data_IF_982338807343
#
_entry.id   IF_982338807343
#
_cell.length_a   1.000
_cell.length_b   1.000
_cell.length_c   1.000
_cell.angle_alpha   90.00
_cell.angle_beta   90.00
_cell.angle_gamma   90.00
#
_symmetry.space_group_name_H-M   'P 1'
#
loop_
_entity.id
_entity.type
_entity.pdbx_description
1 polymer ?
#
# COMPACT_ATOMS: atom_id res chain seq x y z
N UNK A 1 12.87 -10.40 -7.18
CA UNK A 1 11.80 -9.82 -7.93
C UNK A 1 11.86 -8.39 -8.32
N UNK A 2 11.04 -8.12 -9.65
CA UNK A 2 11.00 -6.60 -10.15
C UNK A 2 9.94 -5.76 -9.68
N UNK A 3 10.17 -4.88 -8.58
CA UNK A 3 9.17 -3.68 -7.73
C UNK A 3 9.09 -2.72 -8.66
N UNK A 4 7.73 -2.02 -9.06
CA UNK A 4 7.65 -0.90 -9.28
C UNK A 4 7.39 -0.21 -8.06
N UNK A 5 7.66 1.13 -7.15
CA UNK A 5 7.54 1.62 -6.72
C UNK A 5 7.07 3.39 -6.77
N UNK A 6 5.76 3.54 -6.89
CA UNK A 6 4.91 4.64 -7.54
C UNK A 6 4.68 5.65 -6.62
N UNK A 7 5.69 7.00 -6.53
CA UNK A 7 5.32 8.07 -5.27
C UNK A 7 4.69 9.15 -5.67
N UNK A 8 3.86 9.94 -4.81
CA UNK A 8 3.52 11.06 -4.91
C UNK A 8 4.61 12.11 -5.43
N UNK A 9 4.07 12.71 -6.17
CA UNK A 9 5.33 14.02 -6.69
C UNK A 9 5.58 15.24 -6.13
N UNK A 10 4.65 15.03 -4.84
CA UNK A 10 4.30 16.33 -4.20
C UNK A 10 5.49 16.93 -3.24
N UNK A 11 6.38 15.71 -3.30
CA UNK A 11 7.51 15.73 -2.40
C UNK A 11 8.78 14.81 -2.89
N UNK A 12 9.83 15.52 -2.88
CA UNK A 12 10.74 14.28 -3.13
C UNK A 12 10.97 13.68 -2.19
N UNK A 13 11.52 12.14 -2.32
CA UNK A 13 11.64 10.81 -1.70
C UNK A 13 13.29 10.31 -1.50
N UNK A 14 13.42 10.60 -0.30
CA UNK A 14 13.19 11.22 0.96
C UNK A 14 12.46 12.48 0.80
N UNK A 15 11.79 13.18 1.23
CA UNK A 15 11.54 14.55 1.55
C UNK A 15 12.23 15.25 2.07
N UNK A 16 12.88 16.78 2.15
CA UNK A 16 13.35 17.96 2.38
C UNK A 16 12.74 18.29 3.76
N UNK A 17 11.36 18.37 3.47
CA UNK A 17 10.50 19.18 4.27
C UNK A 17 9.22 18.12 4.99
N UNK A 18 7.90 18.67 4.88
CA UNK A 18 7.00 17.72 5.10
C UNK A 18 6.23 16.64 4.18
N UNK A 19 6.63 15.26 4.11
CA UNK A 19 6.16 14.26 3.46
C UNK A 19 5.69 12.77 4.23
N UNK A 20 5.12 12.65 5.24
CA UNK A 20 4.82 11.65 5.53
C UNK A 20 5.14 10.23 4.54
N UNK A 21 4.37 10.59 3.53
CA UNK A 21 3.84 9.69 2.54
C UNK A 21 5.53 9.08 1.83
N UNK A 22 5.97 10.16 1.43
CA UNK A 22 7.30 10.20 0.24
C UNK A 22 8.16 9.14 1.75
N UNK A 23 8.14 9.65 3.19
CA UNK A 23 9.17 9.10 4.06
C UNK A 23 8.78 7.85 3.85
N UNK A 24 7.51 7.36 4.15
CA UNK A 24 7.43 5.83 4.30
C UNK A 24 7.64 5.05 3.14
N UNK A 25 7.60 5.79 1.66
CA UNK A 25 7.85 5.10 0.53
C UNK A 25 9.55 5.17 0.13
N UNK A 26 10.24 6.09 1.05
CA UNK A 26 12.01 5.81 0.86
C UNK A 26 12.01 4.87 1.55
N UNK A 27 11.58 4.79 2.82
CA UNK A 27 12.19 3.31 3.93
C UNK A 27 11.80 2.02 2.78
N UNK A 28 10.53 2.21 2.29
CA UNK A 28 10.23 0.99 1.99
C UNK A 28 11.24 0.69 0.73
N UNK A 29 11.39 1.32 0.01
CA UNK A 29 12.62 0.94 -1.42
C UNK A 29 13.69 1.12 -0.78
N UNK A 30 14.49 1.51 0.30
CA UNK A 30 15.50 1.14 0.81
C UNK A 30 15.82 -0.19 1.49
N UNK A 31 14.86 -0.67 1.75
CA UNK A 31 15.05 -1.75 2.27
C UNK A 31 14.18 -3.02 1.17
N UNK A 32 13.58 -2.64 0.35
CA UNK A 32 13.37 -3.86 -0.90
C UNK A 32 14.54 -3.86 -1.66
N UNK A 33 15.49 -2.64 -1.82
CA UNK A 33 16.81 -2.64 -2.33
C UNK A 33 17.97 -3.63 -1.70
N UNK A 34 17.93 -3.43 -0.62
CA UNK A 34 19.29 -4.28 1.21
C UNK A 34 18.56 -5.77 0.80
N UNK A 35 17.08 -6.05 0.52
CA UNK A 35 16.86 -7.22 0.23
C UNK A 35 17.57 -8.15 -0.87
N UNK A 36 18.08 -7.36 -2.01
CA UNK A 36 18.08 -7.97 -3.06
C UNK A 36 17.09 -8.14 -4.20
N UNK A 37 16.41 -6.71 -4.03
CA UNK A 37 14.82 -6.98 -4.59
C UNK A 37 15.36 -6.24 -6.34
N UNK A 38 14.90 -5.89 -7.21
CA UNK A 38 15.35 -5.34 -8.36
C UNK A 38 14.18 -3.77 -8.43
N UNK A 39 14.55 -2.91 -7.77
CA UNK A 39 13.10 -1.86 -7.60
C UNK A 39 13.51 -0.36 -8.32
N UNK A 40 12.43 0.21 -9.23
CA UNK A 40 12.78 0.96 -10.23
C UNK A 40 11.39 2.04 -8.88
N UNK A 41 11.67 3.34 -8.64
CA UNK A 41 11.18 3.83 -8.20
C UNK A 41 10.82 5.05 -9.12
N UNK A 42 9.20 5.23 -9.62
CA UNK A 42 8.92 6.62 -10.18
C UNK A 42 8.12 7.52 -8.82
N UNK A 43 9.39 9.07 -9.25
CA UNK A 43 8.87 9.79 -8.26
C UNK A 43 9.61 11.56 -8.96
N UNK A 44 9.63 12.12 -7.97
CA UNK A 44 10.29 13.68 -8.54
C UNK A 44 11.84 13.41 -8.94
N UNK A 45 12.43 14.22 -10.38
CA UNK A 45 13.58 14.03 -9.98
C UNK A 45 14.71 14.80 -9.30
N UNK A 46 14.53 15.42 -8.33
CA UNK A 46 14.83 15.62 -6.94
C UNK A 46 15.10 14.51 -5.71
N UNK A 47 14.36 13.38 -6.40
CA UNK A 47 14.19 12.58 -5.33
C UNK A 47 15.75 11.67 -5.20
N UNK A 48 16.24 10.91 -3.82
CA UNK A 48 17.48 10.00 -3.46
C UNK A 48 17.18 8.90 -3.47
N UNK A 49 17.62 7.99 -3.80
CA UNK A 49 17.43 6.33 -3.53
C UNK A 49 18.88 5.75 -4.17
N UNK A 50 18.91 4.70 -3.57
CA UNK A 50 19.57 3.55 -3.81
C UNK A 50 18.21 2.28 -5.10
N UNK A 51 17.49 2.77 -5.57
CA UNK A 51 16.71 1.89 -6.31
C UNK A 51 16.65 2.90 -7.93
N UNK A 52 16.62 2.34 -9.18
CA UNK A 52 16.73 3.18 -10.18
C UNK A 52 15.86 4.12 -9.99
N UNK A 53 15.79 5.27 -10.36
CA UNK A 53 14.94 6.67 -10.28
C UNK A 53 14.10 6.85 -11.71
N UNK A 54 13.36 6.86 -12.14
CA UNK A 54 12.42 7.07 -13.08
C UNK A 54 11.78 8.86 -12.43
N UNK A 55 12.07 9.51 -12.96
CA UNK A 55 12.29 10.77 -12.68
C UNK A 55 11.26 11.52 -13.76
N UNK A 56 9.55 11.42 -13.15
CA UNK A 56 8.16 11.64 -13.51
C UNK A 56 8.05 13.54 -13.82
N UNK A 57 8.73 13.89 -12.96
CA UNK A 57 9.21 15.49 -13.18
C UNK A 57 10.42 16.20 -12.57
N UNK A 58 11.21 17.26 -13.19
CA UNK A 58 12.36 17.79 -12.67
C UNK A 58 12.19 18.02 -11.16
N UNK A 59 11.52 18.60 -10.29
CA UNK A 59 11.14 19.14 -8.74
C UNK A 59 10.09 18.32 -8.31
N UNK A 60 9.88 18.15 -7.13
CA UNK A 60 8.51 18.05 -6.36
C UNK A 60 7.67 19.28 -6.38
N UNK A 61 6.54 19.45 -6.58
CA UNK A 61 5.84 19.81 -7.52
C UNK A 61 5.28 21.08 -6.90
N UNK A 62 5.21 20.41 -5.40
CA UNK A 62 4.81 21.64 -3.82
C UNK A 62 5.57 22.27 -4.03
N UNK A 63 7.17 22.76 -4.62
CA UNK A 63 8.03 24.18 -4.84
C UNK A 63 8.45 24.21 -5.91
N UNK A 64 7.36 23.95 -7.06
CA UNK A 64 7.39 24.03 -8.36
C UNK A 64 6.41 25.18 -8.62
N UNK A 65 6.97 26.75 -8.66
CA UNK A 65 6.36 27.42 -9.33
C UNK A 65 5.64 27.33 -10.72
N UNK A 66 5.61 26.33 -11.66
CA UNK A 66 5.22 26.10 -12.89
C UNK A 66 4.49 24.57 -12.73
N UNK A 67 4.06 24.20 -11.52
CA UNK A 67 3.24 23.30 -11.14
C UNK A 67 2.24 23.64 -10.80
N UNK A 68 1.23 24.57 -11.58
CA UNK A 68 -0.30 25.12 -10.58
C UNK A 68 -1.06 23.60 -10.55
N UNK A 69 -1.06 22.60 -11.44
CA UNK A 69 -1.93 22.00 -11.13
C UNK A 69 -0.98 20.66 -11.03
N UNK A 70 -1.10 19.40 -10.20
CA UNK A 70 -0.42 18.43 -9.95
C UNK A 70 -0.76 17.69 -10.79
N UNK A 71 -2.51 17.51 -11.20
CA UNK A 71 -2.78 16.29 -11.82
C UNK A 71 -2.28 15.66 -13.46
N UNK A 72 -1.74 16.62 -14.23
CA UNK A 72 -1.25 16.23 -15.44
C UNK A 72 -0.10 15.43 -15.21
N UNK A 73 0.58 16.12 -14.24
CA UNK A 73 2.19 15.10 -13.81
C UNK A 73 1.61 13.71 -13.46
N UNK A 74 1.39 14.17 -12.81
CA UNK A 74 0.71 12.32 -12.21
C UNK A 74 -0.46 11.62 -13.10
N UNK A 75 -0.74 11.74 -13.94
CA UNK A 75 -1.42 11.53 -15.35
C UNK A 75 -0.35 10.73 -16.26
N UNK A 76 0.81 12.10 -16.87
CA UNK A 76 2.11 11.37 -17.39
C UNK A 76 2.73 10.23 -16.35
N UNK A 77 2.56 10.21 -15.06
CA UNK A 77 3.84 9.39 -14.60
C UNK A 77 2.77 8.29 -15.03
N UNK A 78 1.67 8.30 -14.56
CA UNK A 78 1.10 6.46 -14.48
C UNK A 78 0.91 6.52 -15.92
N UNK A 79 0.82 7.15 -16.89
CA UNK A 79 1.08 6.17 -18.52
C UNK A 79 2.56 5.88 -18.93
N UNK A 80 3.65 6.45 -18.23
CA UNK A 80 4.76 6.22 -18.24
C UNK A 80 4.88 4.96 -17.61
N UNK A 81 4.54 4.57 -15.98
CA UNK A 81 3.97 3.44 -15.33
C UNK A 81 3.48 1.71 -16.38
N UNK A 82 1.91 2.35 -16.46
CA UNK A 82 1.50 1.56 -17.48
C UNK A 82 2.20 1.38 -18.75
N UNK A 83 3.29 1.91 -19.93
CA UNK A 83 4.35 1.13 -20.54
C UNK A 83 4.90 0.79 -20.45
N UNK A 84 5.27 0.31 -19.11
CA UNK A 84 6.43 -0.40 -18.38
C UNK A 84 5.84 -1.26 -17.60
N UNK A 85 4.38 -1.80 -17.14
CA UNK A 85 4.07 -2.46 -16.28
C UNK A 85 4.54 -3.80 -16.82
N UNK A 86 4.65 -4.23 -17.77
CA UNK A 86 4.73 -5.67 -17.75
C UNK A 86 6.52 -5.90 -17.60
N UNK A 87 7.12 -5.09 -16.94
CA UNK A 87 8.48 -5.20 -16.60
C UNK A 87 8.23 -5.58 -15.32
N UNK A 88 7.46 -5.45 -14.78
CA UNK A 88 7.79 -5.55 -13.06
C UNK A 88 6.30 -6.42 -12.72
N UNK A 89 6.92 -7.49 -11.74
CA UNK A 89 6.51 -8.54 -10.63
C UNK A 89 5.21 -7.92 -9.64
N UNK A 90 5.46 -6.64 -9.38
CA UNK A 90 4.41 -6.43 -8.16
C UNK A 90 4.82 -4.48 -9.06
N UNK A 91 3.70 -3.66 -8.71
CA UNK A 91 3.27 -2.29 -8.65
C UNK A 91 2.80 -1.82 -7.38
N UNK A 92 3.39 -0.95 -6.36
CA UNK A 92 3.43 0.00 -5.33
C UNK A 92 2.56 1.43 -5.79
N UNK A 93 1.67 1.78 -5.79
CA UNK A 93 1.12 3.22 -5.92
C UNK A 93 0.83 3.46 -4.58
N UNK A 94 1.48 4.58 -4.26
CA UNK A 94 1.58 4.93 -2.34
C UNK A 94 1.18 6.33 -2.53
N UNK A 95 -0.15 6.95 -3.83
CA UNK A 95 -0.56 8.07 -3.86
C UNK A 95 -2.04 7.83 -3.92
N UNK A 96 -2.47 7.10 -4.56
CA UNK A 96 -4.24 7.11 -5.17
C UNK A 96 -5.31 8.04 -4.20
N UNK A 97 -5.26 7.92 -2.99
CA UNK A 97 -5.89 9.22 -2.06
C UNK A 97 -5.75 10.53 -2.52
N UNK A 98 -5.10 10.52 -3.23
CA UNK A 98 -4.76 12.20 -3.33
C UNK A 98 -5.35 12.23 -4.71
N UNK A 99 -5.65 11.87 -5.35
CA UNK A 99 -5.97 12.40 -6.96
C UNK A 99 -7.33 12.38 -6.92
N UNK A 100 -8.07 11.33 -5.75
CA UNK A 100 -9.71 11.27 -5.67
C UNK A 100 -10.37 12.88 -5.32
N UNK A 101 -11.88 12.58 -6.10
CA UNK A 101 -12.32 13.91 -5.82
C UNK A 101 -12.85 14.73 -4.59
N UNK A 102 -12.77 13.45 -3.52
CA UNK A 102 -13.88 13.77 -2.47
C UNK A 102 -12.63 14.71 -1.64
N UNK A 103 -11.72 14.93 -1.76
CA UNK A 103 -11.11 15.75 -0.87
C UNK A 103 -11.48 17.40 -1.02
N UNK A 104 -11.86 17.94 -2.38
CA UNK A 104 -12.51 18.94 -2.45
C UNK A 104 -11.08 19.93 -2.77
N UNK A 105 -10.85 20.72 -3.67
CA UNK A 105 -9.94 21.84 -3.81
C UNK A 105 -9.47 22.69 -2.88
N UNK A 106 -10.30 23.22 -2.07
CA UNK A 106 -10.78 24.14 -1.37
C UNK A 106 -9.53 23.65 0.22
N UNK A 107 -9.09 22.60 0.68
CA UNK A 107 -8.94 22.04 1.85
C UNK A 107 -7.61 22.00 1.82
N UNK A 108 -7.35 22.00 0.39
CA UNK A 108 -5.83 21.82 -0.16
C UNK A 108 -5.39 22.83 -0.08
N UNK A 109 -5.63 23.98 -0.76
CA UNK A 109 -5.23 25.71 -1.38
C UNK A 109 -5.21 26.52 -0.14
N UNK A 110 -6.32 26.10 1.24
CA UNK A 110 -5.88 26.79 2.15
C UNK A 110 -4.59 26.42 2.86
N UNK A 111 -4.00 25.58 2.96
CA UNK A 111 -2.66 25.22 3.25
C UNK A 111 -1.85 26.29 2.57
N UNK A 112 -2.11 26.53 1.30
CA UNK A 112 -1.06 26.80 0.39
C UNK A 112 -0.39 28.65 0.39
N UNK A 113 -0.81 29.11 1.12
CA UNK A 113 -0.74 30.72 1.50
C UNK A 113 0.08 30.92 2.38
N UNK A 114 1.07 30.22 2.73
CA UNK A 114 1.58 30.31 4.55
C UNK A 114 2.87 30.54 4.33
N UNK A 115 3.50 31.29 4.86
CA UNK A 115 5.22 31.84 5.16
C UNK A 115 5.94 31.44 6.04
N UNK A 116 6.94 30.85 6.06
CA UNK A 116 7.73 30.17 6.75
C UNK A 116 7.85 30.79 8.40
N UNK A 117 7.37 30.12 9.22
CA UNK A 117 7.21 30.40 10.82
C UNK A 117 5.80 30.64 11.39
N UNK A 118 4.67 30.08 10.66
CA UNK A 118 3.14 30.17 11.27
C UNK A 118 2.80 28.67 12.04
N UNK A 119 2.57 28.90 13.10
CA UNK A 119 1.88 27.68 14.19
C UNK A 119 1.73 26.30 13.20
N UNK A 120 1.73 25.38 13.95
CA UNK A 120 1.29 24.37 13.16
C UNK A 120 -0.28 24.25 13.29
N UNK A 121 -1.37 23.82 11.77
CA UNK A 121 -2.36 23.54 12.28
C UNK A 121 -2.61 22.60 13.08
N UNK A 122 -4.13 22.67 13.94
CA UNK A 122 -4.63 21.71 14.42
C UNK A 122 -5.20 21.11 13.45
N UNK A 123 -4.79 19.40 13.60
CA UNK A 123 -5.07 18.50 12.54
C UNK A 123 -5.41 17.60 12.56
N UNK A 124 -7.16 17.79 12.52
CA UNK A 124 -8.52 16.95 13.77
C UNK A 124 -9.13 15.90 12.68
N UNK A 125 -8.18 15.96 11.37
CA UNK A 125 -9.19 15.03 10.18
C UNK A 125 -7.55 14.38 9.42
N UNK A 126 -6.74 13.90 9.76
CA UNK A 126 -5.50 13.58 10.06
C UNK A 126 -5.82 11.64 10.74
N UNK A 127 -6.03 10.95 9.22
CA UNK A 127 -6.55 9.56 9.97
C UNK A 127 -8.10 9.37 10.00
N UNK A 128 -8.54 9.78 9.44
CA UNK A 128 -9.75 9.44 8.65
C UNK A 128 -9.55 8.27 8.08
N UNK A 129 -9.63 6.74 7.97
CA UNK A 129 -8.70 5.85 7.08
C UNK A 129 -8.43 6.22 6.06
N UNK A 130 -7.84 6.58 5.00
CA UNK A 130 -7.48 6.82 4.09
C UNK A 130 -7.53 5.15 2.90
N UNK A 131 -8.80 5.06 2.40
CA UNK A 131 -8.78 3.14 1.57
C UNK A 131 -7.14 2.95 1.72
N UNK A 132 -6.67 3.21 1.16
CA UNK A 132 -5.07 2.34 0.87
C UNK A 132 -4.59 2.18 2.40
N UNK A 133 -4.50 3.29 3.42
CA UNK A 133 -3.99 2.60 5.16
C UNK A 133 -4.80 1.75 5.48
N UNK A 134 -5.99 2.14 5.06
CA UNK A 134 -6.96 0.68 5.81
C UNK A 134 -6.82 -0.36 4.99
N UNK A 135 -6.65 -0.36 3.81
CA UNK A 135 -6.23 -1.76 3.19
C UNK A 135 -5.04 -2.44 3.70
N UNK A 136 -4.11 -1.51 3.64
CA UNK A 136 -2.65 -2.43 4.11
C UNK A 136 -2.53 -3.33 5.21
N UNK A 137 -3.25 -2.94 6.15
CA UNK A 137 -2.87 -3.67 7.67
C UNK A 137 -3.69 -5.25 6.77
N UNK A 138 -4.98 -5.22 6.16
CA UNK A 138 -5.52 -6.36 5.42
C UNK A 138 -4.85 -7.49 4.47
N UNK A 139 -3.91 -6.40 3.61
CA UNK A 139 -3.33 -6.87 2.58
C UNK A 139 -2.23 -7.76 3.65
N UNK A 140 -1.53 -6.64 4.36
CA UNK A 140 -0.44 -7.59 5.02
C UNK A 140 -0.85 -8.81 6.01
N UNK A 141 -1.94 -8.99 6.47
CA UNK A 141 -2.60 -10.00 6.79
C UNK A 141 -3.01 -11.08 5.93
N UNK A 142 -3.40 -10.36 4.70
CA UNK A 142 -3.56 -11.53 3.80
C UNK A 142 -1.95 -12.02 3.22
N UNK A 143 -1.19 -11.25 2.92
CA UNK A 143 0.03 -12.21 2.61
C UNK A 143 0.54 -12.60 3.90
N UNK A 144 0.56 -12.62 5.02
CA UNK A 144 1.20 -13.76 6.00
C UNK A 144 0.43 -14.48 5.99
N UNK A 145 -0.93 -14.56 6.12
CA UNK A 145 -1.63 -16.17 6.18
C UNK A 145 -1.64 -16.90 4.60
N UNK A 146 -1.65 -15.96 3.73
CA UNK A 146 -1.28 -17.00 2.19
C UNK A 146 -2.68 -17.05 1.87
N UNK A 147 -3.85 -16.42 2.55
CA UNK A 147 -5.08 -16.81 2.49
C UNK A 147 -5.60 -16.32 0.60
N UNK A 148 -6.04 -16.77 0.33
CA UNK A 148 -6.85 -16.72 -1.51
C UNK A 148 -8.09 -17.34 -1.17
N UNK A 149 -9.35 -16.10 -1.34
CA UNK A 149 -10.83 -17.29 -1.55
C UNK A 149 -11.25 -16.97 -3.13
N UNK A 150 -11.92 -17.67 -3.61
CA UNK A 150 -12.30 -18.31 -4.99
C UNK A 150 -13.56 -18.10 -4.51
N UNK A 151 -14.46 -16.86 -4.78
CA UNK A 151 -15.86 -16.87 -4.82
C UNK A 151 -16.61 -17.80 -5.90
N UNK A 152 -15.79 -18.02 -7.41
CA UNK A 152 -16.19 -19.14 -7.98
C UNK A 152 -16.77 -20.21 -8.00
N UNK A 153 -15.44 -21.23 -7.62
CA UNK A 153 -15.50 -22.49 -6.80
C UNK A 153 -15.69 -22.31 -5.38
N UNK A 154 -15.99 -21.23 -4.99
CA UNK A 154 -16.71 -21.15 -3.41
C UNK A 154 -15.43 -21.78 -2.35
N UNK A 155 -14.38 -21.56 -2.42
CA UNK A 155 -13.55 -22.17 -1.94
C UNK A 155 -12.55 -21.21 -1.35
N UNK A 156 -11.65 -21.70 0.36
CA UNK A 156 -10.67 -21.28 0.65
C UNK A 156 -9.83 -21.54 0.64
N UNK A 157 -8.75 -21.26 -0.37
CA UNK A 157 -7.06 -21.05 -0.31
C UNK A 157 -5.88 -20.88 0.22
N UNK A 158 -5.24 -21.65 1.15
CA UNK A 158 -4.54 -21.41 2.42
C UNK A 158 -2.92 -21.64 1.86
N UNK A 159 -2.10 -20.87 1.41
CA UNK A 159 -0.88 -21.15 1.24
C UNK A 159 0.11 -20.45 2.21
N UNK A 160 1.35 -21.62 2.64
CA UNK A 160 2.32 -21.70 3.85
C UNK A 160 2.05 -19.99 4.55
N UNK A 161 0.73 -20.62 5.32
CA UNK A 161 0.79 -19.68 6.61
C UNK A 161 1.47 -19.31 7.26
N UNK A 162 1.79 -17.75 7.19
CA UNK A 162 2.61 -17.58 8.95
C UNK A 162 1.94 -16.49 9.41
N UNK A 163 2.03 -16.51 10.74
CA UNK A 163 1.53 -15.89 11.73
C UNK A 163 2.89 -14.28 12.22
N UNK A 164 2.34 -13.07 12.18
CA UNK A 164 2.96 -12.08 12.81
C UNK A 164 4.03 -12.36 13.65
N UNK A 165 5.39 -11.65 13.71
CA UNK A 165 5.62 -12.04 15.17
C UNK A 165 5.12 -11.39 16.16
N UNK A 166 4.83 -12.53 17.58
CA UNK A 166 4.71 -12.00 18.55
C UNK A 166 2.81 -12.31 18.78
N UNK A 167 2.10 -12.97 17.57
CA UNK A 167 0.84 -12.98 17.37
C UNK A 167 1.02 -15.09 17.22
N UNK A 168 0.07 -15.43 18.21
CA UNK A 168 -0.26 -17.03 17.94
C UNK A 168 -1.32 -17.45 17.88
N UNK A 169 -2.33 -16.47 17.55
CA UNK A 169 -3.59 -16.99 16.89
C UNK A 169 -4.33 -15.59 16.44
N UNK A 170 -4.89 -15.89 14.63
CA UNK A 170 -5.56 -15.00 14.38
C UNK A 170 -6.97 -15.33 14.16
N UNK A 171 -7.97 -14.67 14.45
CA UNK A 171 -9.43 -15.36 14.01
C UNK A 171 -10.04 -14.50 12.82
N UNK A 172 -10.64 -15.22 12.00
CA UNK A 172 -11.14 -13.79 10.52
C UNK A 172 -12.46 -14.54 10.61
N UNK A 173 -13.64 -13.45 11.02
CA UNK A 173 -14.73 -14.04 11.68
C UNK A 173 -15.74 -13.61 10.56
N UNK A 174 -17.03 -14.09 9.94
CA UNK A 174 -17.95 -14.13 9.07
C UNK A 174 -17.41 -13.80 7.74
N UNK A 175 -16.17 -14.54 7.87
CA UNK A 175 -16.02 -14.44 6.37
C UNK A 175 -16.92 -14.82 5.18
N UNK A 176 -17.07 -14.29 3.90
CA UNK A 176 -18.12 -14.52 3.12
C UNK A 176 -17.77 -15.41 2.02
N UNK A 177 -18.17 -16.40 1.95
CA UNK A 177 -17.61 -17.53 0.63
C UNK A 177 -19.04 -17.90 0.02
N UNK A 178 -19.20 -17.22 -1.63
CA UNK A 178 -20.45 -17.30 -2.01
C UNK A 178 -21.42 -16.99 -1.01
N UNK A 179 -22.55 -17.59 -0.67
CA UNK A 179 -23.63 -17.77 0.23
C UNK A 179 -23.61 -18.42 1.74
N UNK A 180 -22.53 -18.83 1.73
CA UNK A 180 -21.41 -19.34 3.55
C UNK A 180 -21.13 -18.43 3.81
N UNK A 181 -21.28 -17.89 5.54
CA UNK A 181 -19.77 -17.02 6.53
C UNK A 181 -19.69 -18.38 7.10
N UNK A 182 -18.44 -18.19 7.28
CA UNK A 182 -17.55 -18.89 8.12
C UNK A 182 -16.77 -18.41 8.52
N UNK A 183 -16.31 -19.06 10.31
CA UNK A 183 -15.33 -18.54 10.69
C UNK A 183 -13.43 -18.86 10.71
N UNK A 184 -12.72 -18.51 10.18
CA UNK A 184 -11.46 -19.44 9.69
C UNK A 184 -10.51 -18.85 10.39
N UNK A 185 -9.84 -20.14 11.73
CA UNK A 185 -8.45 -19.48 12.93
C UNK A 185 -7.56 -20.14 12.34
N UNK A 186 -6.13 -19.92 12.78
CA UNK A 186 -5.03 -19.90 12.49
C UNK A 186 -4.37 -19.82 13.76
N UNK A 187 -3.64 -20.95 14.44
CA UNK A 187 -2.85 -20.60 15.55
C UNK A 187 -1.53 -21.45 15.58
N UNK A 188 -0.56 -20.83 15.72
CA UNK A 188 0.79 -21.49 16.14
C UNK A 188 0.54 -22.59 16.96
N UNK A 189 1.17 -23.84 16.42
CA UNK A 189 1.58 -24.97 17.24
C UNK A 189 3.14 -25.57 16.94
N UNK A 190 3.41 -25.37 17.38
CA UNK A 190 5.08 -25.27 17.37
C UNK A 190 5.52 -24.26 16.66
N UNK A 191 6.76 -24.80 15.77
CA UNK A 191 7.76 -24.29 14.38
C UNK A 191 5.89 -24.11 13.37
N UNK A 192 5.06 -24.50 13.41
CA UNK A 192 3.70 -24.50 11.98
C UNK A 192 2.40 -23.67 12.84
N UNK A 193 1.72 -23.49 11.26
CA UNK A 193 0.68 -22.54 11.57
C UNK A 193 -0.27 -23.31 10.99
N UNK A 194 -0.85 -23.73 11.69
CA UNK A 194 -2.52 -24.74 11.67
C UNK A 194 -3.39 -23.67 11.34
N UNK A 195 -4.29 -23.81 10.19
CA UNK A 195 -5.78 -23.33 9.79
C UNK A 195 -6.98 -24.28 9.95
N UNK A 196 -7.81 -24.31 10.23
CA UNK A 196 -8.98 -24.83 10.05
C UNK A 196 -10.38 -23.60 10.43
N UNK A 197 -11.73 -23.94 10.24
CA UNK A 197 -13.32 -23.71 10.21
C UNK A 197 -13.51 -23.56 11.51
N UNK A 198 -14.00 -22.62 12.08
CA UNK A 198 -14.85 -22.90 13.24
C UNK A 198 -15.51 -24.69 13.27
N UNK A 199 -15.63 -25.10 14.26
CA UNK A 199 -16.52 -26.43 14.39
C UNK A 199 -17.90 -26.19 13.97
N UNK A 200 -18.51 -25.12 14.27
CA UNK A 200 -19.80 -25.06 13.55
C UNK A 200 -20.03 -24.51 11.72
N UNK A 201 -18.89 -24.31 11.56
CA UNK A 201 -18.58 -23.69 9.82
C UNK A 201 -17.87 -25.19 8.94
N UNK A 202 -17.45 -26.37 9.72
CA UNK A 202 -16.66 -27.55 8.96
C UNK A 202 -17.97 -28.04 7.62
N UNK A 203 -17.40 -28.41 6.95
CA UNK A 203 -18.02 -28.80 5.40
C UNK A 203 -18.87 -27.40 4.71
N UNK A 204 -19.01 -26.22 5.63
CA UNK A 204 -19.69 -25.19 4.47
C UNK A 204 -19.16 -24.93 3.43
N UNK A 205 -17.83 -24.66 3.38
CA UNK A 205 -16.89 -24.40 2.41
C UNK A 205 -15.69 -25.51 2.21
N UNK A 206 -15.49 -26.01 0.90
CA UNK A 206 -14.04 -26.14 1.06
C UNK A 206 -12.82 -25.66 1.60
N UNK A 207 -12.04 -25.77 2.49
CA UNK A 207 -10.34 -25.13 2.80
C UNK A 207 -9.26 -26.04 2.22
N UNK A 208 -9.13 -25.61 1.82
CA UNK A 208 -7.59 -26.41 1.16
C UNK A 208 -6.61 -25.66 1.37
N UNK A 209 -5.73 -26.22 2.45
CA UNK A 209 -4.57 -25.74 2.93
C UNK A 209 -3.58 -26.44 2.49
N UNK A 210 -2.10 -25.40 1.80
CA UNK A 210 -1.44 -26.25 1.52
C UNK A 210 -0.29 -25.53 2.29
N UNK A 211 0.64 -26.52 3.21
CA UNK A 211 1.76 -26.35 3.77
C UNK A 211 3.09 -25.91 3.00
#
# INVERSE_FOLDING_TARGET
>A
MKIDQIAPLTESVPPKFYGGTERIVSYLTEELVRRGHDVTLFASGDSRTSAELVACCDVALRFNPKARNPIPYHVMMLEQVRRRADEFDVLLLAFLGRISPEKGPEAAMEIDTRAIGDAPIAYPVACLPQAWSAGSAFMMLQACLGIRIDGWKREINVERPRLPIGIDNIVIRHLTVGEAKVDLNFRRVGDRIVCYLGERHEGLVPLVVRS
#
